data_IF_126580265785
#
_entry.id   IF_126580265785
#
_cell.length_a   1.000
_cell.length_b   1.000
_cell.length_c   1.000
_cell.angle_alpha   90.00
_cell.angle_beta   90.00
_cell.angle_gamma   90.00
#
_symmetry.space_group_name_H-M   'P 1'
#
loop_
_entity.id
_entity.type
_entity.pdbx_description
1 polymer ?
#
# COMPACT_ATOMS: atom_id res chain seq x y z
N UNK A 1 27.44 42.88 10.12
CA UNK A 1 27.00 41.41 10.34
C UNK A 1 26.32 41.49 11.72
N UNK A 2 25.01 40.46 11.97
CA UNK A 2 24.64 40.51 13.65
C UNK A 2 25.37 39.14 13.75
N UNK A 3 25.73 39.07 15.17
CA UNK A 3 26.11 38.05 15.70
C UNK A 3 25.37 37.07 16.05
N UNK A 4 24.36 36.02 15.08
CA UNK A 4 23.54 35.40 15.50
C UNK A 4 23.32 34.69 17.67
N UNK A 5 24.57 34.46 17.40
CA UNK A 5 25.48 33.07 18.24
C UNK A 5 25.38 33.94 19.38
N UNK A 6 25.02 35.15 20.10
CA UNK A 6 24.76 35.82 21.10
C UNK A 6 23.93 36.13 21.57
N UNK A 7 22.59 35.46 21.01
CA UNK A 7 21.17 36.11 21.34
C UNK A 7 20.93 34.70 22.06
N UNK A 8 19.14 35.09 22.67
CA UNK A 8 19.05 33.80 23.36
C UNK A 8 17.64 33.31 22.73
N UNK A 9 17.56 32.33 22.43
CA UNK A 9 16.84 31.85 22.11
C UNK A 9 15.52 32.51 21.54
N UNK A 10 14.56 32.66 22.82
CA UNK A 10 13.87 33.65 22.80
C UNK A 10 13.36 35.11 22.01
N UNK A 11 14.84 35.34 21.90
CA UNK A 11 15.35 36.57 21.58
C UNK A 11 15.31 36.52 19.86
N UNK A 12 16.00 35.08 19.54
CA UNK A 12 15.59 35.10 18.11
C UNK A 12 14.23 34.62 17.52
N UNK A 13 13.93 33.83 18.36
CA UNK A 13 12.01 33.92 17.98
C UNK A 13 11.38 34.95 17.64
N UNK A 14 11.56 35.94 18.58
CA UNK A 14 11.37 37.14 18.22
C UNK A 14 11.93 37.83 17.08
N UNK A 15 13.04 37.79 16.93
CA UNK A 15 13.53 38.04 15.11
C UNK A 15 13.26 37.91 14.36
N UNK A 16 13.21 36.07 13.98
CA UNK A 16 12.20 35.44 13.15
C UNK A 16 10.63 36.22 12.87
N UNK A 17 10.34 36.34 14.00
CA UNK A 17 8.17 36.99 13.48
C UNK A 17 8.84 38.40 13.12
N UNK A 18 9.70 39.04 13.54
CA UNK A 18 9.68 41.04 13.26
C UNK A 18 10.61 40.00 11.50
N UNK A 19 10.31 39.03 11.05
CA UNK A 19 11.42 39.21 9.39
C UNK A 19 12.29 38.90 9.21
N UNK A 20 12.93 38.45 10.27
CA UNK A 20 14.70 38.09 9.96
C UNK A 20 15.12 36.95 9.87
N UNK A 21 14.70 36.25 8.46
CA UNK A 21 14.70 34.65 8.35
C UNK A 21 15.86 33.83 8.80
N UNK A 22 16.85 34.89 9.19
CA UNK A 22 18.47 34.32 9.27
C UNK A 22 18.56 34.01 10.71
N UNK A 23 17.64 34.06 11.77
CA UNK A 23 17.34 34.10 12.85
C UNK A 23 16.72 32.60 13.50
N UNK A 24 16.00 32.20 12.35
CA UNK A 24 15.50 30.80 12.22
C UNK A 24 16.61 29.54 12.12
N UNK A 25 17.61 29.98 10.86
CA UNK A 25 18.62 29.42 10.50
C UNK A 25 19.84 28.88 11.88
N UNK A 26 19.97 29.65 12.62
CA UNK A 26 20.38 29.83 13.97
C UNK A 26 19.68 28.79 14.98
N UNK A 27 18.50 28.79 15.20
CA UNK A 27 17.99 28.10 16.08
C UNK A 27 17.87 26.39 14.98
N UNK A 28 17.90 26.62 14.22
CA UNK A 28 17.97 25.57 13.62
C UNK A 28 19.26 24.30 13.63
N UNK A 29 19.97 25.12 13.42
CA UNK A 29 21.96 24.71 13.99
C UNK A 29 21.84 24.37 15.54
N UNK A 30 21.47 25.19 16.32
CA UNK A 30 21.97 25.00 17.69
C UNK A 30 20.99 23.50 17.76
N UNK A 31 19.78 23.53 17.88
CA UNK A 31 18.87 22.36 18.22
C UNK A 31 19.22 21.11 17.34
N UNK A 32 19.45 21.27 16.15
CA UNK A 32 20.24 20.11 15.13
C UNK A 32 20.78 18.51 16.10
N UNK A 33 21.66 18.87 16.74
CA UNK A 33 22.89 17.80 17.17
C UNK A 33 21.03 17.05 18.66
N UNK A 34 20.46 18.25 19.26
CA UNK A 34 19.42 17.67 19.95
C UNK A 34 18.42 16.79 19.07
N UNK A 35 17.81 17.64 18.04
CA UNK A 35 17.03 16.23 17.29
C UNK A 35 17.73 15.13 16.81
N UNK A 36 18.88 15.40 16.56
CA UNK A 36 20.01 13.71 16.20
C UNK A 36 19.67 12.87 16.69
N UNK A 37 20.14 13.35 18.58
CA UNK A 37 19.49 12.23 19.83
C UNK A 37 18.25 11.35 19.70
N UNK A 38 17.57 12.41 19.74
CA UNK A 38 15.74 12.46 19.90
C UNK A 38 15.70 11.15 18.86
N UNK A 39 15.88 11.59 17.62
CA UNK A 39 15.88 10.66 16.28
C UNK A 39 15.95 9.69 16.34
N UNK A 40 17.28 9.32 16.84
CA UNK A 40 18.83 8.10 17.33
C UNK A 40 18.32 7.43 18.06
N UNK A 41 17.03 7.64 19.24
CA UNK A 41 16.62 7.07 20.05
C UNK A 41 15.25 6.76 19.60
N UNK A 42 14.62 6.93 18.33
CA UNK A 42 13.55 5.68 18.49
C UNK A 42 13.38 4.86 16.86
N UNK A 43 12.70 4.45 16.67
CA UNK A 43 12.96 3.40 15.55
C UNK A 43 11.62 3.26 14.90
N UNK A 44 11.72 3.40 13.23
CA UNK A 44 10.34 3.74 12.08
C UNK A 44 10.49 2.49 11.52
N UNK A 45 9.52 1.63 11.33
CA UNK A 45 9.29 0.68 9.99
C UNK A 45 9.27 1.13 8.68
N UNK A 46 10.32 0.69 8.25
CA UNK A 46 9.82 0.99 6.61
C UNK A 46 10.36 2.97 6.27
N UNK A 47 11.10 2.96 7.07
CA UNK A 47 11.81 4.79 6.85
C UNK A 47 13.30 4.32 7.22
N UNK A 48 13.99 5.33 7.31
CA UNK A 48 15.17 5.39 7.60
C UNK A 48 15.54 6.24 9.23
N UNK A 49 16.77 6.48 9.49
CA UNK A 49 17.12 7.38 10.50
C UNK A 49 17.10 8.74 9.83
N UNK A 50 16.97 9.48 9.02
CA UNK A 50 17.01 10.55 8.07
C UNK A 50 15.96 11.18 7.89
N UNK A 51 14.93 10.49 7.64
CA UNK A 51 13.25 10.52 7.57
C UNK A 51 12.86 11.07 9.45
N UNK A 52 13.34 10.22 10.67
CA UNK A 52 13.16 10.91 11.31
C UNK A 52 14.03 12.48 11.67
N UNK A 53 15.15 12.18 11.52
CA UNK A 53 15.43 13.63 11.78
C UNK A 53 14.96 14.72 11.03
N UNK A 54 14.28 14.67 9.85
CA UNK A 54 13.58 15.31 8.90
C UNK A 54 12.57 15.45 9.63
N UNK A 55 11.49 14.81 10.32
CA UNK A 55 10.18 15.06 10.95
C UNK A 55 10.64 15.89 12.44
N UNK A 56 11.50 15.76 13.46
CA UNK A 56 12.30 16.12 14.23
C UNK A 56 12.58 17.78 13.91
N UNK A 57 13.10 18.09 12.54
CA UNK A 57 13.64 19.16 12.04
C UNK A 57 12.04 19.91 11.60
N UNK A 58 11.12 19.17 11.35
CA UNK A 58 9.62 19.73 11.06
C UNK A 58 9.05 20.36 11.93
N UNK A 59 9.31 19.40 13.42
CA UNK A 59 8.86 19.54 15.18
C UNK A 59 9.37 20.51 14.95
N UNK A 60 10.66 21.06 15.18
CA UNK A 60 11.81 22.12 15.28
C UNK A 60 11.42 23.10 15.13
N UNK A 61 10.58 23.16 14.05
CA UNK A 61 9.87 24.43 12.71
C UNK A 61 9.09 25.05 13.31
N UNK A 62 8.12 24.14 13.63
CA UNK A 62 6.68 24.31 14.08
C UNK A 62 6.76 25.01 15.90
N UNK A 63 7.62 24.32 16.56
CA UNK A 63 7.99 25.23 17.71
C UNK A 63 8.50 26.78 17.29
N UNK A 64 9.62 26.81 16.77
CA UNK A 64 10.15 28.18 16.53
C UNK A 64 8.30 29.27 15.87
N UNK A 65 7.45 28.31 15.59
CA UNK A 65 6.48 29.24 14.31
C UNK A 65 5.16 29.18 15.80
N UNK A 66 4.97 28.69 16.49
CA UNK A 66 4.22 28.53 17.36
C UNK A 66 4.24 29.09 19.06
N UNK A 67 5.56 28.68 19.40
CA UNK A 67 5.86 29.60 20.91
C UNK A 67 5.55 30.85 21.08
N UNK A 68 5.14 30.75 22.08
CA UNK A 68 4.50 31.82 22.66
C UNK A 68 4.74 32.25 24.62
N UNK A 69 5.54 33.12 24.07
CA UNK A 69 6.88 34.05 25.37
C UNK A 69 5.81 33.84 26.76
N UNK A 70 4.65 34.26 26.76
CA UNK A 70 3.52 34.85 27.40
C UNK A 70 3.37 33.37 28.36
N UNK A 71 3.81 32.35 28.00
CA UNK A 71 3.98 31.25 28.72
C UNK A 71 5.17 31.44 29.24
N UNK A 72 4.80 30.49 30.67
CA UNK A 72 6.01 30.55 31.65
C UNK A 72 6.79 29.13 30.98
N UNK A 73 6.89 28.39 30.19
CA UNK A 73 8.25 27.43 29.41
C UNK A 73 9.21 27.96 28.81
N UNK A 74 10.20 27.51 29.54
CA UNK A 74 11.20 28.41 28.07
C UNK A 74 11.03 27.70 26.53
N UNK A 75 11.87 28.73 25.98
CA UNK A 75 11.91 27.54 24.32
C UNK A 75 12.04 26.31 24.22
N UNK A 76 13.32 26.17 24.54
CA UNK A 76 14.27 24.84 24.89
C UNK A 76 13.04 23.94 25.38
N UNK A 77 12.44 23.62 26.46
CA UNK A 77 11.31 22.93 26.99
C UNK A 77 10.25 22.82 25.91
N UNK A 78 9.74 23.65 25.38
CA UNK A 78 8.51 23.79 24.19
C UNK A 78 9.00 23.05 23.14
N UNK A 79 10.50 23.60 22.21
CA UNK A 79 11.00 22.64 20.93
C UNK A 79 11.07 21.27 21.66
N UNK A 80 11.40 21.02 22.87
CA UNK A 80 12.07 19.62 22.66
C UNK A 80 10.17 18.60 23.06
N UNK A 81 9.11 19.63 23.13
CA UNK A 81 8.20 18.80 23.24
C UNK A 81 7.57 18.74 21.75
N UNK A 82 7.58 19.63 21.15
CA UNK A 82 7.24 19.70 19.89
C UNK A 82 7.92 18.58 18.65
N UNK A 83 9.20 18.78 18.95
CA UNK A 83 10.25 17.45 18.42
C UNK A 83 9.56 16.05 18.51
N UNK A 84 9.49 16.03 19.74
CA UNK A 84 9.15 14.45 20.31
C UNK A 84 7.45 14.25 20.09
N UNK A 85 6.61 15.38 19.76
CA UNK A 85 5.32 15.11 19.63
C UNK A 85 5.57 15.06 17.83
N UNK A 86 6.29 15.38 16.95
CA UNK A 86 6.29 15.05 15.80
C UNK A 86 6.88 14.06 15.16
N UNK A 87 7.72 13.62 16.03
CA UNK A 87 8.84 12.02 15.90
C UNK A 87 7.85 11.08 16.09
N UNK A 88 6.85 10.76 17.73
CA UNK A 88 6.14 10.29 18.04
C UNK A 88 4.83 10.24 16.55
N UNK A 89 4.62 11.01 15.98
CA UNK A 89 3.50 11.10 14.99
C UNK A 89 3.81 10.41 13.83
N UNK A 90 5.18 10.60 13.42
CA UNK A 90 6.08 9.78 12.29
C UNK A 90 6.21 8.44 12.60
N UNK A 91 5.95 8.07 13.48
CA UNK A 91 6.26 6.68 14.03
C UNK A 91 5.47 6.02 14.16
N UNK A 92 3.84 6.75 14.90
CA UNK A 92 2.44 6.44 14.30
C UNK A 92 2.03 6.71 13.49
N UNK A 93 2.46 7.19 12.11
CA UNK A 93 1.96 6.92 11.25
C UNK A 93 2.44 5.47 10.02
N UNK A 94 4.05 5.06 10.71
CA UNK A 94 4.84 4.27 10.04
C UNK A 94 4.01 2.91 10.58
N UNK A 95 3.64 2.94 11.32
CA UNK A 95 2.87 1.76 12.22
C UNK A 95 1.77 1.36 11.75
N UNK A 96 0.89 2.55 11.07
CA UNK A 96 -0.25 2.34 10.20
C UNK A 96 -0.86 1.23 10.09
N UNK A 97 -1.75 0.55 10.21
CA UNK A 97 -2.07 -0.68 9.79
C UNK A 97 -2.58 -0.82 8.16
N UNK A 98 -2.96 0.32 7.75
CA UNK A 98 -2.74 0.50 5.91
C UNK A 98 -1.61 0.35 5.42
N UNK A 99 -0.01 0.47 6.24
CA UNK A 99 0.93 0.30 5.73
C UNK A 99 1.32 -0.82 6.20
N UNK A 100 0.90 -1.57 7.10
CA UNK A 100 1.32 -3.60 7.06
C UNK A 100 1.56 -4.13 6.04
N UNK A 101 0.90 -3.93 4.69
CA UNK A 101 1.43 -4.50 3.44
C UNK A 101 2.83 -4.58 3.10
N UNK A 102 3.26 -3.38 2.87
CA UNK A 102 4.87 -2.74 2.82
C UNK A 102 5.91 -2.75 3.99
N UNK A 103 5.24 -3.19 5.22
CA UNK A 103 6.24 -3.22 6.09
C UNK A 103 6.67 -4.68 6.16
N UNK A 104 5.69 -5.43 5.93
CA UNK A 104 6.10 -6.99 5.95
C UNK A 104 6.34 -7.47 4.17
N UNK A 105 6.43 -6.52 3.73
CA UNK A 105 7.02 -6.74 1.51
C UNK A 105 8.31 -7.21 2.16
N UNK A 106 8.66 -8.96 1.34
CA UNK A 106 9.67 -9.62 1.14
C UNK A 106 9.82 -9.31 -0.53
N UNK A 107 11.09 -9.10 -0.67
CA UNK A 107 11.69 -8.91 -1.93
C UNK A 107 11.88 -10.45 -2.94
N UNK A 108 11.54 -10.81 -3.82
CA UNK A 108 11.67 -11.76 -4.51
C UNK A 108 12.97 -11.98 -4.70
N UNK A 109 13.53 -11.07 -4.62
CA UNK A 109 14.92 -11.17 -5.46
C UNK A 109 15.83 -12.11 -4.32
N UNK A 110 15.23 -11.83 -3.28
CA UNK A 110 15.43 -12.66 -1.83
C UNK A 110 16.06 -14.30 -2.05
N UNK A 111 16.93 -14.98 -1.84
CA UNK A 111 17.47 -15.93 -1.56
C UNK A 111 16.26 -16.79 -1.20
N UNK A 112 15.84 -18.08 -2.04
CA UNK A 112 14.75 -19.32 -1.36
C UNK A 112 15.15 -19.89 -0.15
N UNK A 113 16.29 -20.39 0.11
CA UNK A 113 17.12 -21.09 1.12
C UNK A 113 18.28 -20.24 1.56
N UNK A 114 18.07 -20.36 3.16
CA UNK A 114 18.83 -19.51 3.81
C UNK A 114 20.70 -20.52 4.02
N UNK A 115 20.71 -21.70 3.63
CA UNK A 115 21.40 -22.73 3.65
C UNK A 115 22.78 -22.16 2.90
N UNK A 116 23.83 -22.34 3.54
CA UNK A 116 25.42 -21.99 2.68
C UNK A 116 25.40 -22.83 1.25
N UNK A 117 24.55 -23.39 0.66
CA UNK A 117 24.88 -24.13 -0.45
C UNK A 117 24.65 -23.10 -1.73
N UNK A 118 25.64 -23.06 -2.64
CA UNK A 118 25.02 -22.31 -3.69
C UNK A 118 24.65 -22.22 -4.83
N UNK A 119 23.18 -21.95 -4.00
CA UNK A 119 21.92 -22.54 -5.17
C UNK A 119 21.37 -20.98 -4.83
N UNK A 120 21.81 -20.10 -5.86
CA UNK A 120 21.75 -18.54 -6.57
C UNK A 120 20.00 -18.28 -6.27
N UNK A 121 19.10 -19.29 -5.89
CA UNK A 121 17.39 -19.70 -6.20
C UNK A 121 17.03 -18.91 -6.06
N UNK A 122 16.38 -17.78 -6.09
CA UNK A 122 15.21 -16.40 -6.16
C UNK A 122 13.99 -17.07 -5.75
N UNK A 123 13.48 -16.03 -4.98
CA UNK A 123 12.28 -16.55 -4.25
C UNK A 123 11.32 -16.61 -5.46
N UNK A 124 11.18 -16.09 -6.42
CA UNK A 124 10.63 -15.56 -7.54
C UNK A 124 10.64 -17.32 -8.44
N UNK A 125 12.05 -18.21 -8.23
CA UNK A 125 11.79 -19.31 -9.33
C UNK A 125 11.25 -19.89 -8.72
N UNK A 126 11.25 -19.84 -7.04
CA UNK A 126 9.70 -21.02 -6.93
C UNK A 126 8.06 -21.09 -6.49
N UNK A 127 7.98 -19.91 -7.37
CA UNK A 127 6.71 -19.54 -7.48
C UNK A 127 6.16 -20.15 -8.64
N UNK A 128 5.19 -21.50 -8.65
CA UNK A 128 4.66 -21.89 -9.46
C UNK A 128 3.83 -20.98 -10.27
N UNK A 129 3.87 -21.36 -11.29
CA UNK A 129 3.13 -20.40 -12.67
C UNK A 129 1.78 -21.41 -12.47
N UNK A 130 0.65 -21.08 -12.47
CA UNK A 130 -0.87 -21.29 -12.24
C UNK A 130 -0.77 -21.83 -13.72
N UNK A 131 -1.01 -23.58 -13.74
CA UNK A 131 -0.84 -23.81 -14.89
C UNK A 131 -2.71 -23.38 -16.39
N UNK A 132 -3.30 -22.43 -15.17
CA UNK A 132 -4.41 -21.85 -15.56
C UNK A 132 -4.08 -20.19 -16.65
N UNK A 133 -3.15 -20.23 -16.24
CA UNK A 133 -2.20 -19.22 -16.88
C UNK A 133 -1.51 -19.26 -18.24
N UNK A 134 -1.37 -21.23 -18.82
CA UNK A 134 -0.46 -20.75 -19.71
C UNK A 134 -1.64 -21.15 -20.92
N UNK A 135 -1.42 -19.99 -22.24
CA UNK A 135 -2.22 -19.64 -23.35
C UNK A 135 -2.46 -20.65 -23.67
N UNK A 136 -1.51 -21.83 -24.01
CA UNK A 136 -1.32 -22.64 -24.66
C UNK A 136 -2.62 -24.31 -23.90
N UNK A 137 -2.26 -24.48 -22.69
CA UNK A 137 -3.43 -24.65 -21.99
C UNK A 137 -4.84 -24.41 -22.57
N UNK A 138 -4.86 -23.33 -21.91
CA UNK A 138 -5.89 -22.29 -22.24
C UNK A 138 -6.65 -22.66 -23.94
N UNK A 139 -6.42 -22.58 -24.90
CA UNK A 139 -6.67 -22.30 -26.32
C UNK A 139 -6.95 -24.46 -26.61
N UNK A 140 -5.89 -25.06 -26.06
CA UNK A 140 -6.04 -26.65 -26.11
C UNK A 140 -7.87 -27.04 -24.74
N UNK A 141 -7.82 -26.09 -24.04
CA UNK A 141 -9.24 -26.82 -23.49
C UNK A 141 -10.13 -25.99 -24.62
N UNK A 142 -10.26 -24.93 -24.85
CA UNK A 142 -11.28 -24.36 -25.88
C UNK A 142 -11.66 -25.21 -27.11
N UNK A 143 -10.66 -25.75 -27.33
CA UNK A 143 -10.53 -26.45 -28.75
C UNK A 143 -10.93 -27.68 -28.61
N UNK A 144 -10.70 -28.54 -27.28
CA UNK A 144 -11.67 -29.70 -26.66
C UNK A 144 -13.11 -29.40 -26.57
N UNK A 145 -13.92 -28.14 -25.86
CA UNK A 145 -14.87 -27.61 -25.49
C UNK A 145 -15.35 -27.45 -26.47
N UNK A 146 -15.16 -26.80 -28.07
CA UNK A 146 -15.77 -26.53 -28.68
C UNK A 146 -16.00 -27.87 -29.61
N UNK A 147 -15.01 -28.44 -29.69
CA UNK A 147 -15.20 -30.48 -30.04
C UNK A 147 -16.34 -31.11 -29.62
N UNK A 148 -16.29 -30.90 -28.40
CA UNK A 148 -17.61 -32.32 -27.54
C UNK A 148 -18.46 -31.12 -27.84
N UNK A 149 -18.59 -29.71 -27.66
CA UNK A 149 -20.38 -28.84 -28.12
C UNK A 149 -20.73 -29.47 -29.24
N UNK A 150 -20.03 -29.37 -30.75
CA UNK A 150 -20.23 -29.99 -31.93
C UNK A 150 -20.31 -31.24 -32.11
N UNK A 151 -19.47 -32.32 -31.42
CA UNK A 151 -20.07 -33.66 -31.42
C UNK A 151 -21.60 -33.99 -30.31
N UNK A 152 -21.90 -33.24 -29.44
CA UNK A 152 -23.13 -33.41 -28.68
C UNK A 152 -24.08 -33.04 -29.17
N UNK A 153 -24.03 -31.83 -29.75
CA UNK A 153 -25.16 -31.16 -31.02
C UNK A 153 -25.46 -32.60 -31.86
N UNK A 154 -24.29 -33.32 -32.83
CA UNK A 154 -24.35 -34.23 -33.51
C UNK A 154 -25.22 -35.30 -33.21
N UNK A 155 -25.19 -35.51 -31.80
CA UNK A 155 -25.47 -36.82 -31.26
C UNK A 155 -27.06 -36.71 -30.76
N UNK A 156 -27.69 -35.38 -30.65
CA UNK A 156 -28.75 -35.09 -30.52
C UNK A 156 -29.78 -34.86 -31.57
N UNK A 157 -31.23 -35.53 -31.17
CA UNK A 157 -32.77 -35.32 -32.29
C UNK A 157 -32.70 -34.08 -32.45
N UNK A 158 -33.28 -33.63 -33.27
CA UNK A 158 -33.93 -32.36 -33.70
C UNK A 158 -34.64 -31.56 -32.58
N UNK A 159 -35.62 -32.34 -32.02
CA UNK A 159 -36.33 -31.89 -30.55
C UNK A 159 -35.52 -31.43 -29.50
N UNK A 160 -34.60 -32.26 -29.03
CA UNK A 160 -33.02 -32.27 -27.85
C UNK A 160 -32.39 -30.92 -28.27
N UNK A 161 -32.00 -30.57 -29.73
CA UNK A 161 -31.01 -29.67 -30.59
C UNK A 161 -32.27 -28.18 -29.97
N UNK A 162 -33.37 -28.21 -30.13
CA UNK A 162 -33.97 -27.27 -29.70
C UNK A 162 -34.36 -26.63 -28.26
N UNK A 163 -34.13 -27.97 -27.39
CA UNK A 163 -34.33 -27.53 -26.14
C UNK A 163 -32.71 -27.46 -25.63
N UNK A 164 -31.86 -27.72 -26.19
CA UNK A 164 -30.32 -27.65 -25.51
C UNK A 164 -30.28 -26.30 -26.42
N UNK A 165 -30.70 -25.49 -27.17
CA UNK A 165 -30.52 -24.09 -28.02
C UNK A 165 -31.22 -23.04 -27.24
N UNK A 166 -32.15 -23.60 -26.42
CA UNK A 166 -33.06 -22.61 -25.97
C UNK A 166 -32.75 -22.32 -24.29
N UNK A 167 -32.19 -23.72 -23.97
CA UNK A 167 -31.38 -23.84 -22.39
C UNK A 167 -30.02 -22.51 -22.59
N UNK A 168 -29.47 -22.76 -23.59
CA UNK A 168 -27.94 -21.89 -23.91
C UNK A 168 -28.15 -20.51 -23.72
N UNK A 169 -29.47 -20.14 -24.68
CA UNK A 169 -30.19 -18.93 -24.12
C UNK A 169 -31.00 -18.20 -23.46
N UNK A 170 -30.56 -19.00 -22.00
CA UNK A 170 -31.02 -18.59 -21.17
C UNK A 170 -32.58 -18.60 -20.53
N UNK A 171 -33.22 -19.23 -21.24
CA UNK A 171 -35.12 -19.30 -21.67
C UNK A 171 -35.52 -20.33 -20.31
N UNK A 172 -36.21 -20.06 -20.02
CA UNK A 172 -36.95 -20.70 -18.43
C UNK A 172 -37.25 -22.34 -19.04
N UNK A 173 -36.98 -23.40 -18.03
CA UNK A 173 -37.96 -24.54 -18.77
C UNK A 173 -38.93 -24.39 -18.90
N UNK A 174 -40.08 -23.66 -18.28
CA UNK A 174 -41.70 -23.34 -18.84
C UNK A 174 -41.72 -22.76 -20.15
N UNK A 175 -40.93 -22.62 -21.07
CA UNK A 175 -40.97 -22.34 -22.55
C UNK A 175 -40.87 -23.97 -23.24
N UNK A 176 -40.17 -24.46 -22.73
CA UNK A 176 -39.69 -26.00 -23.19
C UNK A 176 -40.90 -26.55 -23.26
N UNK A 177 -41.91 -26.77 -22.31
CA UNK A 177 -42.91 -27.14 -22.49
C UNK A 177 -44.53 -26.66 -23.38
N UNK A 178 -43.89 -25.24 -24.01
CA UNK A 178 -45.13 -24.75 -24.67
C UNK A 178 -44.49 -25.54 -26.25
N UNK A 179 -43.77 -25.84 -26.29
CA UNK A 179 -42.97 -26.06 -27.61
C UNK A 179 -43.18 -27.65 -27.87
N UNK A 180 -43.76 -28.77 -26.50
CA UNK A 180 -43.99 -30.11 -27.12
C UNK A 180 -45.48 -29.98 -28.07
N UNK A 181 -45.42 -30.64 -28.92
CA UNK A 181 -46.61 -30.95 -30.05
C UNK A 181 -47.25 -31.83 -29.08
N UNK A 182 -48.40 -31.53 -28.29
CA UNK A 182 -49.40 -32.73 -27.65
C UNK A 182 -49.26 -33.80 -28.76
N UNK A 183 -49.31 -34.95 -27.73
CA UNK A 183 -49.16 -36.22 -28.22
C UNK A 183 -50.66 -36.89 -28.36
N UNK A 184 -51.88 -36.19 -28.87
CA UNK A 184 -53.29 -36.44 -28.51
C UNK A 184 -54.13 -35.99 -29.76
N UNK A 185 -53.63 -36.71 -30.83
CA UNK A 185 -54.56 -36.62 -31.72
C UNK A 185 -54.06 -37.45 -32.50
N UNK A 186 -53.94 -39.08 -32.31
CA UNK A 186 -53.91 -40.18 -32.96
C UNK A 186 -54.47 -41.38 -32.31
N UNK A 187 -55.86 -41.33 -31.82
CA UNK A 187 -57.06 -42.37 -31.44
C UNK A 187 -58.41 -41.69 -31.87
N UNK A 188 -58.59 -41.94 -33.39
CA UNK A 188 -59.92 -42.15 -33.52
C UNK A 188 -60.09 -42.76 -34.88
#
# INVERSE_FOLDING_TARGET
MKHYELYKDEELVSMYRDGDARAVDEIMERYKNLVRKKANAMYIVGGDKDDLIQEGMIGLYKAVTTYDELKAASFATFASLCINGQLMNAVKASNAKKNTPLNSYVSFDTPANKSDDESDMKLVDTLVHDSEQNPEALYIDREVTDNLEEKAFESLSPFEKQVVTLLMEGNDLSLIHISEPTRQEAIS
#
